data_IF_332852531324
#
_entry.id   IF_332852531324
#
_cell.length_a   1.000
_cell.length_b   1.000
_cell.length_c   1.000
_cell.angle_alpha   90.00
_cell.angle_beta   90.00
_cell.angle_gamma   90.00
#
_symmetry.space_group_name_H-M   'P 1'
#
loop_
_entity.id
_entity.type
_entity.pdbx_description
1 polymer ?
#
# COMPACT_ATOMS: atom_id res chain seq x y z
N UNK A 1 110.33 -180.77 137.47
CA UNK A 1 110.20 -179.97 138.65
C UNK A 1 109.70 -178.73 137.95
N UNK A 2 108.01 -178.49 138.60
CA UNK A 2 107.87 -176.97 138.61
C UNK A 2 108.44 -175.74 138.32
N UNK A 3 107.31 -174.99 137.45
CA UNK A 3 107.43 -173.93 138.08
C UNK A 3 106.84 -173.33 136.93
N UNK A 4 104.84 -172.60 136.93
CA UNK A 4 104.55 -171.55 137.50
C UNK A 4 104.85 -170.03 137.09
N UNK A 5 103.52 -169.71 136.18
CA UNK A 5 103.47 -168.12 136.49
C UNK A 5 103.92 -167.07 134.93
N UNK A 6 102.87 -167.22 134.48
CA UNK A 6 101.85 -165.61 134.27
C UNK A 6 101.42 -165.75 132.83
N UNK A 7 99.47 -165.85 132.87
CA UNK A 7 98.74 -165.41 131.58
C UNK A 7 99.62 -164.03 131.16
N UNK A 8 100.25 -164.14 130.09
CA UNK A 8 100.70 -162.80 129.43
C UNK A 8 99.12 -162.62 128.90
N UNK A 9 98.17 -161.61 128.80
CA UNK A 9 97.15 -160.48 128.17
C UNK A 9 96.75 -160.75 127.01
N UNK A 10 96.70 -161.41 126.10
CA UNK A 10 96.28 -161.95 124.94
C UNK A 10 95.93 -161.08 124.19
N UNK A 11 95.38 -159.43 124.90
CA UNK A 11 95.35 -158.13 123.94
C UNK A 11 96.70 -157.90 123.87
N UNK A 12 97.80 -157.87 124.76
CA UNK A 12 99.07 -157.70 124.64
C UNK A 12 99.70 -158.45 123.73
N UNK A 13 99.78 -159.86 123.78
CA UNK A 13 100.27 -160.69 122.53
C UNK A 13 99.56 -160.43 121.17
N UNK A 14 98.10 -159.85 121.32
CA UNK A 14 97.89 -159.24 120.00
C UNK A 14 98.14 -157.88 119.27
N UNK A 15 98.11 -157.18 120.49
CA UNK A 15 98.36 -155.87 119.91
C UNK A 15 100.38 -155.72 119.90
N UNK A 16 101.25 -156.38 120.02
CA UNK A 16 102.49 -156.96 120.12
C UNK A 16 102.37 -157.84 118.25
N UNK A 17 101.73 -158.88 118.31
CA UNK A 17 101.73 -159.56 116.61
C UNK A 17 101.28 -158.26 115.83
N UNK A 18 100.20 -157.64 115.78
CA UNK A 18 99.49 -156.40 115.57
C UNK A 18 100.61 -155.39 115.23
N UNK A 19 101.83 -154.71 116.33
CA UNK A 19 102.81 -153.94 115.86
C UNK A 19 103.99 -154.94 115.25
N UNK A 20 104.19 -156.17 115.13
CA UNK A 20 104.85 -157.03 113.95
C UNK A 20 104.84 -157.12 112.87
N UNK A 21 103.31 -157.06 112.62
CA UNK A 21 103.03 -157.13 111.38
C UNK A 21 103.16 -155.79 110.84
N UNK A 22 102.59 -154.93 111.39
CA UNK A 22 102.66 -153.25 111.04
C UNK A 22 103.91 -152.87 110.76
N UNK A 23 105.33 -153.09 111.35
CA UNK A 23 106.19 -153.41 111.27
C UNK A 23 106.70 -153.67 110.31
N UNK A 24 106.64 -155.02 109.83
CA UNK A 24 106.65 -156.20 108.50
C UNK A 24 106.36 -155.21 107.31
N UNK A 25 104.41 -154.67 107.54
CA UNK A 25 103.91 -154.09 106.93
C UNK A 25 104.73 -152.75 106.21
N UNK A 26 105.22 -151.90 107.35
CA UNK A 26 106.19 -151.06 107.20
C UNK A 26 107.71 -150.98 106.41
N UNK A 27 108.09 -151.71 107.05
CA UNK A 27 109.31 -152.24 106.74
C UNK A 27 109.65 -152.78 105.39
N UNK A 28 108.02 -153.71 104.66
CA UNK A 28 108.17 -153.95 102.85
C UNK A 28 108.23 -152.79 102.53
N UNK A 29 107.36 -151.32 103.09
CA UNK A 29 107.03 -150.37 102.18
C UNK A 29 108.60 -149.01 102.41
N UNK A 30 109.50 -149.38 103.62
CA UNK A 30 110.74 -148.41 103.61
C UNK A 30 111.98 -148.62 103.09
N UNK A 31 111.87 -150.01 103.08
CA UNK A 31 113.23 -150.96 102.32
C UNK A 31 112.92 -150.96 100.81
N UNK A 32 111.94 -151.30 100.58
CA UNK A 32 111.60 -150.98 99.02
C UNK A 32 111.99 -149.28 98.17
N UNK A 33 112.98 -149.16 97.85
CA UNK A 33 113.26 -147.80 97.20
C UNK A 33 112.50 -147.72 96.17
N UNK A 34 111.80 -148.12 95.19
CA UNK A 34 111.28 -147.94 94.47
C UNK A 34 109.71 -147.62 95.29
N UNK A 35 109.22 -147.86 96.27
CA UNK A 35 107.52 -147.21 97.15
C UNK A 35 107.85 -146.49 98.12
N UNK A 36 109.07 -146.62 98.40
CA UNK A 36 109.38 -145.02 99.19
C UNK A 36 109.83 -143.50 98.15
N UNK A 37 110.39 -144.08 96.98
CA UNK A 37 110.59 -142.77 95.55
C UNK A 37 109.34 -142.28 95.11
N UNK A 38 108.61 -143.14 94.73
CA UNK A 38 106.95 -143.66 93.85
C UNK A 38 105.99 -144.48 94.05
N UNK A 39 105.46 -144.40 95.25
CA UNK A 39 104.41 -145.03 96.16
C UNK A 39 103.48 -144.48 95.90
N UNK A 40 102.47 -144.71 94.98
CA UNK A 40 101.32 -144.53 94.56
C UNK A 40 100.07 -144.70 94.87
N UNK A 41 99.32 -144.85 95.40
CA UNK A 41 97.88 -145.24 95.21
C UNK A 41 97.21 -145.44 94.21
N UNK A 42 97.47 -145.89 92.98
CA UNK A 42 96.85 -146.26 91.85
C UNK A 42 95.99 -146.25 91.44
N UNK A 43 94.80 -147.56 92.34
CA UNK A 43 93.56 -147.57 92.63
C UNK A 43 93.23 -146.60 93.30
N UNK A 44 93.63 -146.00 94.45
CA UNK A 44 92.45 -144.86 95.45
C UNK A 44 92.49 -143.88 94.05
N UNK A 45 93.55 -143.30 93.49
CA UNK A 45 93.24 -142.37 92.29
C UNK A 45 92.56 -142.41 91.15
N UNK A 46 92.52 -144.04 90.94
CA UNK A 46 91.21 -143.97 89.84
C UNK A 46 90.28 -143.99 90.12
N UNK A 47 89.74 -144.76 91.75
CA UNK A 47 88.61 -143.98 92.11
C UNK A 47 88.19 -142.84 91.98
N UNK A 48 89.12 -141.88 92.53
CA UNK A 48 89.08 -140.77 93.03
C UNK A 48 89.04 -139.55 91.19
N UNK A 49 89.27 -140.32 90.55
CA UNK A 49 88.99 -139.73 88.86
C UNK A 49 88.03 -140.56 88.43
N UNK A 50 87.54 -141.25 88.88
CA UNK A 50 85.85 -141.79 88.23
C UNK A 50 84.82 -141.16 88.86
N UNK A 51 84.96 -140.81 90.57
CA UNK A 51 84.44 -140.27 91.08
C UNK A 51 84.29 -138.56 90.60
N UNK A 52 85.17 -137.59 90.32
CA UNK A 52 85.61 -136.63 89.57
C UNK A 52 84.52 -136.83 88.22
N UNK A 53 84.91 -137.67 87.61
CA UNK A 53 84.06 -137.80 86.06
C UNK A 53 82.92 -137.92 86.50
N UNK A 54 82.21 -138.34 87.34
CA UNK A 54 80.84 -138.48 87.64
C UNK A 54 80.30 -137.43 87.87
N UNK A 55 80.87 -136.62 88.98
CA UNK A 55 80.38 -135.24 89.15
C UNK A 55 80.71 -134.44 88.03
N UNK A 56 81.47 -133.98 87.41
CA UNK A 56 81.76 -133.53 86.36
C UNK A 56 80.78 -133.79 85.08
N UNK A 57 80.24 -134.98 84.87
CA UNK A 57 79.12 -135.66 83.62
C UNK A 57 77.98 -134.92 84.56
N UNK A 58 77.60 -135.15 85.76
CA UNK A 58 76.45 -134.71 86.35
C UNK A 58 76.32 -133.35 86.47
N UNK A 59 76.87 -133.01 86.61
CA UNK A 59 77.42 -131.16 86.81
C UNK A 59 76.51 -130.57 85.04
N UNK A 60 77.69 -131.79 83.84
CA UNK A 60 77.01 -131.26 82.87
C UNK A 60 75.69 -131.75 82.13
N UNK A 61 75.17 -132.77 82.45
CA UNK A 61 73.66 -133.24 82.94
C UNK A 61 72.78 -132.21 82.70
N UNK A 62 73.25 -131.84 84.16
CA UNK A 62 72.42 -130.57 84.91
C UNK A 62 72.44 -129.11 83.64
N UNK A 63 73.56 -128.86 83.56
CA UNK A 63 73.78 -127.54 82.88
C UNK A 63 73.34 -128.05 81.71
N UNK A 64 73.13 -129.38 80.79
CA UNK A 64 72.50 -129.28 79.61
C UNK A 64 70.48 -129.41 80.18
N UNK A 65 70.10 -129.78 80.96
CA UNK A 65 69.21 -129.61 81.01
C UNK A 65 68.29 -128.51 81.24
N UNK A 66 69.08 -127.44 82.46
CA UNK A 66 68.86 -125.85 82.44
C UNK A 66 68.98 -125.20 81.11
N UNK A 67 69.92 -125.81 80.07
CA UNK A 67 70.46 -125.01 78.93
C UNK A 67 68.98 -125.40 78.16
N UNK A 68 68.47 -126.61 77.95
CA UNK A 68 67.30 -127.16 77.63
C UNK A 68 65.88 -126.52 77.61
N UNK A 69 65.84 -126.19 79.30
CA UNK A 69 64.96 -125.56 79.73
C UNK A 69 64.77 -124.08 79.56
N UNK A 70 66.05 -123.46 79.17
CA UNK A 70 65.93 -122.16 78.36
C UNK A 70 65.32 -121.84 77.22
N UNK A 71 66.22 -122.74 76.07
CA UNK A 71 65.46 -122.83 74.91
C UNK A 71 64.02 -123.22 74.62
N UNK A 72 63.61 -124.19 75.49
CA UNK A 72 61.49 -123.99 75.79
C UNK A 72 61.32 -122.86 76.26
N UNK A 73 62.00 -121.88 77.27
CA UNK A 73 61.01 -120.55 77.46
C UNK A 73 61.46 -119.61 76.66
N UNK A 74 62.26 -119.52 76.17
CA UNK A 74 62.90 -118.83 75.39
C UNK A 74 61.93 -118.77 73.59
N UNK A 75 61.54 -119.87 73.57
CA UNK A 75 60.55 -120.38 72.25
C UNK A 75 59.36 -119.81 73.05
N UNK A 76 58.77 -120.46 74.04
CA UNK A 76 57.23 -119.97 74.39
C UNK A 76 57.43 -118.18 74.58
N UNK A 77 58.34 -117.72 75.02
CA UNK A 77 58.12 -116.43 74.96
C UNK A 77 58.33 -115.49 73.48
N UNK A 78 58.99 -116.34 72.34
CA UNK A 78 58.67 -115.83 71.19
C UNK A 78 57.54 -115.89 70.36
N UNK A 79 56.65 -117.25 70.73
CA UNK A 79 55.10 -117.02 70.46
C UNK A 79 54.29 -116.62 71.06
N UNK A 80 54.54 -115.96 71.73
CA UNK A 80 53.94 -115.07 72.82
C UNK A 80 53.98 -113.65 72.73
N UNK A 81 55.06 -113.03 71.81
CA UNK A 81 55.04 -112.24 71.46
C UNK A 81 55.09 -111.86 69.69
N UNK A 82 54.81 -113.04 69.25
CA UNK A 82 53.98 -113.10 68.30
C UNK A 82 52.63 -113.17 68.02
N UNK A 83 52.11 -113.76 69.03
CA UNK A 83 50.70 -113.56 69.58
C UNK A 83 50.42 -112.70 69.77
N UNK A 84 50.97 -111.53 70.38
CA UNK A 84 50.93 -110.36 70.91
C UNK A 84 50.52 -109.36 69.65
N UNK A 85 51.79 -109.23 69.00
CA UNK A 85 51.99 -108.86 67.85
C UNK A 85 50.69 -109.15 66.99
N UNK A 86 50.84 -110.15 66.87
CA UNK A 86 49.11 -110.21 65.35
C UNK A 86 48.21 -109.71 66.30
N UNK A 87 47.85 -109.59 67.82
CA UNK A 87 46.76 -109.25 68.22
C UNK A 87 46.59 -107.27 68.00
N UNK A 88 47.73 -107.03 68.21
CA UNK A 88 48.06 -105.53 67.72
C UNK A 88 47.45 -104.69 66.62
N UNK A 89 47.81 -105.60 66.01
CA UNK A 89 47.80 -105.82 64.42
C UNK A 89 46.40 -106.08 64.26
N UNK A 90 45.89 -106.77 64.59
CA UNK A 90 44.27 -106.74 64.50
C UNK A 90 43.62 -105.81 64.80
N UNK A 91 43.84 -105.28 66.15
CA UNK A 91 43.41 -104.39 66.86
C UNK A 91 43.45 -102.85 65.93
N UNK A 92 44.64 -102.70 65.15
CA UNK A 92 44.93 -101.22 64.52
C UNK A 92 44.62 -101.34 63.48
N UNK A 93 44.33 -102.76 63.08
CA UNK A 93 43.08 -102.75 61.60
C UNK A 93 41.73 -102.51 61.85
N UNK A 94 41.09 -103.04 63.08
CA UNK A 94 39.96 -102.90 63.31
C UNK A 94 39.63 -101.41 64.13
N UNK A 95 40.32 -100.57 64.15
CA UNK A 95 40.10 -99.46 64.77
C UNK A 95 40.27 -98.27 63.31
N UNK A 96 41.03 -98.93 62.12
CA UNK A 96 41.24 -98.29 61.29
C UNK A 96 40.01 -98.60 60.27
N UNK A 97 39.44 -99.84 60.38
CA UNK A 97 38.28 -100.01 59.71
C UNK A 97 36.84 -98.76 60.13
N UNK A 98 37.38 -98.84 61.94
CA UNK A 98 36.27 -98.23 62.53
C UNK A 98 35.89 -96.65 61.98
N UNK A 99 37.60 -95.72 62.12
CA UNK A 99 37.86 -94.71 61.65
C UNK A 99 36.96 -94.80 60.02
N UNK A 100 37.79 -95.71 59.08
CA UNK A 100 37.07 -95.28 57.80
C UNK A 100 35.50 -95.72 57.96
N UNK A 101 34.95 -96.45 58.61
CA UNK A 101 32.86 -96.55 58.66
C UNK A 101 32.39 -95.50 59.56
N UNK A 102 32.83 -94.94 60.51
CA UNK A 102 32.35 -94.32 61.06
C UNK A 102 32.75 -92.80 61.16
N UNK A 103 34.27 -92.72 61.22
CA UNK A 103 34.32 -90.77 61.31
C UNK A 103 35.01 -90.07 60.44
N UNK A 104 34.13 -90.98 58.98
CA UNK A 104 34.53 -90.07 57.60
C UNK A 104 33.74 -88.87 57.70
N UNK A 105 34.52 -87.51 57.07
CA UNK A 105 34.16 -86.66 57.08
C UNK A 105 32.93 -86.30 56.80
N UNK A 106 32.38 -87.16 55.49
CA UNK A 106 31.21 -86.42 55.24
C UNK A 106 30.12 -86.38 56.10
N UNK A 107 30.10 -87.71 57.68
CA UNK A 107 29.39 -87.97 58.24
C UNK A 107 29.24 -86.89 59.72
N UNK A 108 30.09 -86.05 59.61
CA UNK A 108 29.72 -85.10 60.35
C UNK A 108 28.70 -84.47 60.47
N UNK A 109 28.22 -83.61 61.58
CA UNK A 109 27.07 -82.95 61.79
C UNK A 109 27.12 -81.75 60.70
N UNK A 110 28.48 -80.90 61.13
CA UNK A 110 28.63 -79.54 60.34
C UNK A 110 29.04 -79.67 58.62
N UNK A 111 28.82 -80.81 58.20
CA UNK A 111 29.57 -81.44 56.84
C UNK A 111 28.96 -80.75 56.03
N UNK A 112 27.96 -80.47 56.19
CA UNK A 112 27.09 -79.27 55.04
C UNK A 112 27.87 -77.82 54.56
N UNK A 113 28.16 -77.45 55.74
CA UNK A 113 29.24 -76.14 56.39
C UNK A 113 30.75 -76.46 56.01
N UNK A 114 31.10 -77.49 55.64
CA UNK A 114 32.48 -77.61 55.67
C UNK A 114 32.68 -78.17 53.93
N UNK A 115 31.63 -78.85 53.36
CA UNK A 115 31.59 -79.42 52.50
C UNK A 115 32.41 -78.31 51.17
N UNK A 116 33.21 -78.71 49.92
CA UNK A 116 34.03 -78.35 49.32
C UNK A 116 33.21 -77.70 48.03
N UNK A 117 31.94 -78.32 48.24
CA UNK A 117 31.20 -78.74 46.57
C UNK A 117 29.95 -77.64 47.26
N UNK A 118 29.43 -77.12 48.24
CA UNK A 118 28.54 -76.57 49.05
C UNK A 118 27.76 -75.84 48.17
N UNK A 119 29.08 -74.44 47.28
CA UNK A 119 28.53 -73.31 46.43
C UNK A 119 27.88 -73.76 45.04
N UNK A 120 28.75 -75.04 44.69
CA UNK A 120 28.21 -75.91 43.50
C UNK A 120 26.77 -76.60 43.75
N UNK A 121 26.32 -77.24 45.00
CA UNK A 121 25.57 -77.91 44.85
C UNK A 121 24.21 -76.84 45.42
N UNK A 122 24.60 -75.74 45.89
CA UNK A 122 23.52 -74.78 46.41
C UNK A 122 22.67 -73.96 45.22
N UNK A 123 21.83 -73.16 45.48
CA UNK A 123 20.43 -72.63 44.32
C UNK A 123 20.78 -71.72 44.43
N UNK A 124 20.80 -70.75 43.55
CA UNK A 124 20.95 -69.22 43.70
C UNK A 124 19.66 -68.77 44.86
N UNK A 125 20.05 -67.31 45.14
CA UNK A 125 19.41 -66.89 46.16
C UNK A 125 17.66 -66.60 45.12
N UNK A 126 17.78 -65.98 44.13
CA UNK A 126 16.38 -66.12 43.37
C UNK A 126 16.62 -66.63 41.63
N UNK A 127 15.74 -67.14 41.22
CA UNK A 127 15.88 -68.33 40.59
C UNK A 127 14.98 -67.85 39.21
N UNK A 128 13.60 -66.95 39.68
CA UNK A 128 13.06 -67.10 38.34
C UNK A 128 12.45 -65.63 38.54
N UNK A 129 11.69 -64.74 38.51
CA UNK A 129 10.87 -63.51 38.70
C UNK A 129 9.60 -63.61 39.74
N UNK A 130 9.07 -64.65 39.30
CA UNK A 130 8.14 -65.69 40.22
C UNK A 130 8.63 -66.60 40.88
N UNK A 131 9.79 -66.80 42.13
CA UNK A 131 10.43 -67.52 42.61
C UNK A 131 9.18 -67.20 43.85
N UNK A 132 8.75 -68.31 44.84
CA UNK A 132 7.63 -68.36 45.69
C UNK A 132 8.54 -68.49 46.81
N UNK A 133 10.17 -68.78 46.81
CA UNK A 133 10.89 -68.48 47.95
C UNK A 133 11.32 -66.96 48.47
N UNK A 134 11.41 -66.27 47.37
CA UNK A 134 11.74 -64.54 47.51
C UNK A 134 10.27 -63.97 47.75
N UNK A 135 9.97 -64.04 49.40
CA UNK A 135 8.59 -62.82 49.91
C UNK A 135 9.06 -61.77 49.97
N UNK A 136 8.72 -60.74 50.76
CA UNK A 136 9.09 -59.13 50.63
C UNK A 136 10.17 -59.03 52.00
N UNK A 137 10.19 -60.48 52.85
CA UNK A 137 11.48 -59.95 53.47
C UNK A 137 12.63 -60.62 53.26
N UNK A 138 12.77 -61.44 52.15
CA UNK A 138 14.02 -61.80 51.88
C UNK A 138 14.71 -60.81 50.67
N UNK A 139 13.88 -59.31 50.48
CA UNK A 139 14.63 -58.43 49.77
C UNK A 139 15.70 -58.72 48.46
N UNK A 140 15.50 -59.81 47.95
CA UNK A 140 15.56 -60.71 46.90
C UNK A 140 14.90 -60.07 45.67
N UNK A 141 13.65 -59.38 45.42
CA UNK A 141 12.84 -59.01 44.65
C UNK A 141 12.31 -57.93 45.37
N UNK A 142 11.96 -56.60 44.54
CA UNK A 142 11.35 -54.96 44.48
C UNK A 142 10.58 -54.69 43.72
N UNK A 143 9.60 -54.28 44.72
CA UNK A 143 8.43 -54.04 43.27
C UNK A 143 8.65 -52.44 42.34
N UNK A 144 9.38 -51.93 43.06
CA UNK A 144 10.02 -51.18 41.71
C UNK A 144 11.10 -51.42 41.09
N UNK A 145 11.45 -52.70 40.95
CA UNK A 145 12.18 -52.97 39.71
C UNK A 145 10.96 -53.67 38.38
N UNK A 146 11.09 -52.99 37.36
CA UNK A 146 9.73 -52.52 36.52
C UNK A 146 10.47 -53.68 35.32
N UNK A 147 10.77 -54.95 35.04
CA UNK A 147 11.06 -55.46 34.06
C UNK A 147 10.21 -55.06 32.99
N UNK A 148 8.94 -55.08 32.99
CA UNK A 148 8.33 -54.42 31.87
C UNK A 148 8.20 -52.95 31.22
N UNK A 149 9.25 -52.27 31.94
CA UNK A 149 9.59 -50.93 31.49
C UNK A 149 9.60 -50.63 29.75
N UNK A 150 10.26 -51.43 29.20
CA UNK A 150 10.50 -51.54 27.51
C UNK A 150 9.30 -51.65 26.88
N UNK A 151 8.38 -52.06 27.20
CA UNK A 151 7.07 -52.73 26.59
C UNK A 151 5.91 -51.52 26.49
N UNK A 152 6.07 -50.68 28.53
CA UNK A 152 5.20 -49.44 28.63
C UNK A 152 5.58 -48.92 27.55
N UNK A 153 7.46 -48.62 27.72
CA UNK A 153 7.63 -47.17 26.50
C UNK A 153 7.24 -47.58 25.36
N UNK A 154 7.19 -49.00 24.86
CA UNK A 154 6.82 -48.98 23.44
C UNK A 154 5.43 -48.53 22.98
N UNK A 155 4.35 -48.96 24.26
CA UNK A 155 3.12 -48.75 23.84
C UNK A 155 2.83 -46.88 24.29
N UNK A 156 3.83 -46.30 25.49
CA UNK A 156 3.67 -44.80 24.94
C UNK A 156 3.75 -44.32 24.31
N UNK A 157 5.14 -44.66 22.99
CA UNK A 157 5.66 -44.42 21.87
C UNK A 157 4.77 -44.33 21.32
N UNK A 158 4.19 -45.56 20.87
CA UNK A 158 2.48 -45.50 19.87
C UNK A 158 1.36 -44.76 20.39
N UNK A 159 1.14 -45.08 21.40
CA UNK A 159 -0.20 -43.51 21.62
C UNK A 159 0.89 -42.35 21.39
N UNK A 160 1.55 -41.86 21.59
CA UNK A 160 2.13 -40.27 21.44
C UNK A 160 2.31 -40.28 19.58
N UNK A 161 2.66 -41.43 19.17
CA UNK A 161 2.82 -41.46 17.29
C UNK A 161 1.60 -41.47 17.25
N UNK A 162 0.49 -41.74 17.23
CA UNK A 162 -0.81 -41.53 16.67
C UNK A 162 -1.46 -40.45 17.24
N UNK A 163 -1.10 -39.89 18.23
CA UNK A 163 -1.93 -38.40 18.54
C UNK A 163 -1.24 -37.16 17.57
N UNK A 164 0.31 -37.43 17.73
CA UNK A 164 1.12 -36.58 17.02
C UNK A 164 0.41 -36.73 15.06
N UNK A 165 0.06 -37.95 15.24
CA UNK A 165 -0.39 -38.16 13.50
C UNK A 165 -1.83 -36.87 13.07
N UNK A 166 -2.63 -37.69 14.15
CA UNK A 166 -3.55 -37.19 14.14
C UNK A 166 -3.63 -35.42 14.79
N UNK A 167 -2.68 -35.00 15.00
CA UNK A 167 -2.65 -33.74 15.07
C UNK A 167 -1.76 -33.14 13.98
N UNK A 168 -0.99 -34.00 13.19
CA UNK A 168 -0.46 -32.78 12.02
C UNK A 168 -1.78 -33.57 11.14
N UNK A 169 -2.33 -34.23 10.85
CA UNK A 169 -3.30 -34.54 10.05
C UNK A 169 -4.61 -33.22 9.80
N UNK A 170 -4.70 -33.27 11.37
CA UNK A 170 -5.63 -31.37 11.24
C UNK A 170 -5.39 -30.69 11.34
N UNK A 171 -4.11 -30.50 11.43
CA UNK A 171 -3.13 -29.02 11.08
C UNK A 171 -3.10 -28.95 9.47
N UNK A 172 -2.87 -30.25 8.87
CA UNK A 172 -2.69 -30.45 7.52
C UNK A 172 -4.50 -30.38 6.94
N UNK A 173 -5.35 -30.60 7.31
CA UNK A 173 -6.48 -29.95 6.55
C UNK A 173 -6.63 -28.59 6.86
N UNK A 174 -6.83 -27.76 8.02
CA UNK A 174 -6.98 -26.90 8.92
C UNK A 174 -6.73 -25.64 8.07
N UNK A 175 -4.97 -25.52 7.47
CA UNK A 175 -4.11 -25.18 6.28
C UNK A 175 -4.51 -25.47 4.99
N UNK A 176 -5.09 -26.27 4.17
CA UNK A 176 -5.84 -26.96 3.22
C UNK A 176 -6.92 -25.48 3.12
N UNK A 177 -7.94 -25.91 4.41
CA UNK A 177 -9.09 -25.19 4.33
C UNK A 177 -8.65 -23.39 4.16
N UNK A 178 -7.79 -23.35 5.01
CA UNK A 178 -7.28 -21.63 4.99
C UNK A 178 -6.98 -21.11 3.89
N UNK A 179 -5.86 -22.04 2.85
CA UNK A 179 -5.70 -22.05 1.36
C UNK A 179 -6.48 -21.55 0.38
N UNK A 180 -7.30 -23.00 0.79
CA UNK A 180 -9.18 -22.62 -0.30
C UNK A 180 -9.85 -21.36 0.33
N UNK A 181 -9.78 -20.76 1.42
CA UNK A 181 -10.54 -19.72 1.33
C UNK A 181 -10.03 -18.37 0.92
N UNK A 182 -8.09 -18.51 0.90
CA UNK A 182 -7.68 -17.20 1.19
C UNK A 182 -8.04 -17.23 -0.60
N UNK A 183 -7.56 -18.53 -1.50
CA UNK A 183 -7.81 -18.33 -3.07
C UNK A 183 -9.21 -17.93 -3.71
N UNK A 184 -9.98 -18.09 -2.68
CA UNK A 184 -11.85 -17.56 -3.29
C UNK A 184 -11.33 -16.18 -2.70
N UNK A 185 -11.27 -15.88 -1.74
CA UNK A 185 -11.05 -14.48 -1.57
C UNK A 185 -10.02 -13.74 -2.43
N UNK A 186 -9.47 -14.02 -2.77
CA UNK A 186 -8.17 -13.39 -3.74
C UNK A 186 -9.16 -13.33 -5.51
N UNK A 187 -10.06 -14.52 -5.47
CA UNK A 187 -10.39 -14.85 -6.76
C UNK A 187 -12.16 -12.98 -6.69
N UNK A 188 -12.59 -13.39 -5.73
CA UNK A 188 -13.34 -12.38 -5.15
C UNK A 188 -13.21 -11.03 -5.76
N UNK A 189 -11.74 -10.44 -4.90
CA UNK A 189 -11.16 -9.29 -5.28
C UNK A 189 -10.70 -8.97 -6.58
N UNK A 190 -10.56 -9.77 -7.81
CA UNK A 190 -9.85 -9.97 -8.62
C UNK A 190 -11.54 -9.25 -9.26
N UNK A 191 -12.78 -10.11 -9.45
CA UNK A 191 -13.88 -9.78 -9.89
C UNK A 191 -14.54 -8.70 -9.51
N UNK A 192 -14.35 -7.91 -7.80
CA UNK A 192 -14.70 -6.73 -7.52
C UNK A 192 -14.01 -5.70 -8.31
N UNK A 193 -12.36 -6.11 -8.37
CA UNK A 193 -11.64 -4.99 -9.21
C UNK A 193 -12.03 -4.48 -10.81
N UNK A 194 -12.38 -5.96 -11.36
CA UNK A 194 -12.94 -5.76 -12.65
C UNK A 194 -14.46 -5.27 -12.92
N UNK A 195 -14.74 -5.35 -12.18
CA UNK A 195 -16.39 -4.88 -11.92
C UNK A 195 -16.01 -3.28 -11.82
N UNK A 196 -15.30 -3.00 -11.01
CA UNK A 196 -15.33 -1.14 -10.70
C UNK A 196 -14.22 -0.74 -11.82
N UNK A 197 -13.58 -1.36 -12.93
CA UNK A 197 -12.97 -1.14 -13.68
C UNK A 197 -14.42 -0.78 -14.78
N UNK A 198 -14.75 -1.90 -15.14
CA UNK A 198 -16.28 -1.65 -16.36
C UNK A 198 -17.40 -0.77 -15.70
N UNK A 199 -17.24 -0.43 -14.69
CA UNK A 199 -18.16 0.68 -13.94
C UNK A 199 -17.52 1.96 -14.38
N UNK A 200 -16.06 2.11 -14.08
CA UNK A 200 -15.71 3.50 -14.20
C UNK A 200 -15.86 3.71 -15.55
N UNK A 201 -15.47 2.86 -16.61
CA UNK A 201 -15.62 2.97 -18.25
C UNK A 201 -16.54 3.49 -18.69
N UNK A 202 -17.77 2.76 -18.25
CA UNK A 202 -19.41 3.10 -18.37
C UNK A 202 -19.85 4.55 -17.65
N UNK A 203 -19.18 4.93 -17.05
CA UNK A 203 -19.33 6.56 -16.43
C UNK A 203 -18.78 7.13 -16.96
N UNK A 204 -17.26 7.21 -17.57
CA UNK A 204 -16.88 7.91 -18.86
C UNK A 204 -17.61 8.18 -19.88
N UNK A 205 -18.09 6.66 -20.47
CA UNK A 205 -18.97 6.66 -21.74
C UNK A 205 -19.96 7.21 -21.86
N UNK A 206 -21.02 7.74 -20.47
CA UNK A 206 -22.12 8.08 -20.20
C UNK A 206 -21.77 9.57 -20.00
N UNK A 207 -20.68 10.10 -19.47
CA UNK A 207 -20.26 11.76 -19.54
C UNK A 207 -19.83 12.09 -20.80
N UNK A 208 -19.03 11.33 -21.53
CA UNK A 208 -19.00 11.63 -22.87
C UNK A 208 -19.98 12.22 -23.72
N UNK A 209 -21.30 10.66 -23.74
CA UNK A 209 -22.61 11.08 -23.97
C UNK A 209 -23.27 11.96 -23.83
N UNK A 210 -23.43 12.35 -22.42
CA UNK A 210 -23.69 13.64 -21.88
C UNK A 210 -23.39 14.87 -22.31
N UNK A 211 -21.72 15.02 -22.31
CA UNK A 211 -21.46 16.33 -22.97
C UNK A 211 -21.56 16.89 -24.71
N UNK A 212 -21.74 15.54 -25.30
CA UNK A 212 -22.02 15.45 -26.51
C UNK A 212 -23.14 15.51 -26.87
N UNK A 213 -24.71 15.56 -26.11
CA UNK A 213 -25.90 15.82 -26.22
C UNK A 213 -25.62 16.91 -26.11
N UNK A 214 -25.03 17.70 -24.76
CA UNK A 214 -25.22 19.13 -24.19
C UNK A 214 -24.43 19.91 -25.56
N UNK A 215 -23.02 19.73 -26.11
CA UNK A 215 -23.14 20.35 -27.00
C UNK A 215 -23.62 20.94 -28.39
N UNK A 216 -24.39 19.82 -28.71
CA UNK A 216 -25.12 19.17 -29.50
C UNK A 216 -26.48 20.68 -29.81
N UNK A 217 -26.57 19.98 -28.42
CA UNK A 217 -27.76 20.77 -27.90
C UNK A 217 -27.41 22.91 -27.92
N UNK A 218 -26.77 22.76 -27.30
CA UNK A 218 -26.08 24.34 -27.51
C UNK A 218 -25.76 25.19 -28.96
N UNK A 219 -25.18 23.84 -29.79
CA UNK A 219 -24.98 24.34 -31.12
C UNK A 219 -26.31 24.81 -31.82
N UNK A 220 -27.48 23.76 -31.80
CA UNK A 220 -28.72 23.93 -32.09
C UNK A 220 -29.61 24.80 -31.39
N UNK A 221 -29.18 25.32 -29.98
CA UNK A 221 -30.13 26.94 -29.36
C UNK A 221 -29.22 27.72 -30.11
N UNK A 222 -27.70 28.45 -30.22
CA UNK A 222 -26.96 28.98 -31.23
C UNK A 222 -27.39 29.32 -32.33
N UNK A 223 -27.73 28.24 -33.70
CA UNK A 223 -28.55 28.32 -34.57
C UNK A 223 -29.45 28.71 -34.85
N UNK A 224 -30.30 28.45 -34.04
CA UNK A 224 -31.87 28.97 -33.14
C UNK A 224 -31.72 30.69 -33.41
N UNK A 225 -30.97 31.13 -32.09
CA UNK A 225 -30.47 32.23 -31.85
C UNK A 225 -30.48 33.23 -33.40
N UNK A 226 -29.50 32.72 -33.80
CA UNK A 226 -28.83 33.37 -35.05
C UNK A 226 -29.74 33.34 -36.34
N UNK A 227 -30.56 32.29 -36.09
CA UNK A 227 -31.87 33.04 -37.39
C UNK A 227 -32.89 33.80 -36.78
N UNK A 228 -32.99 33.82 -35.63
CA UNK A 228 -34.37 34.93 -34.95
C UNK A 228 -33.65 36.28 -35.29
N UNK A 229 -31.59 36.52 -34.81
CA UNK A 229 -31.27 37.87 -35.25
C UNK A 229 -31.49 37.86 -36.38
N UNK A 230 -31.11 37.55 -37.62
CA UNK A 230 -31.29 37.62 -39.04
C UNK A 230 -32.43 38.06 -39.27
N UNK A 231 -33.56 37.46 -38.82
CA UNK A 231 -35.18 37.31 -38.93
C UNK A 231 -35.10 38.70 -38.71
N UNK A 232 -35.41 39.20 -37.26
CA UNK A 232 -35.39 40.32 -36.25
C UNK A 232 -34.72 41.61 -37.14
N UNK A 233 -33.15 41.55 -37.83
CA UNK A 233 -32.49 42.59 -38.51
C UNK A 233 -33.29 42.86 -39.93
N UNK A 234 -33.84 41.63 -40.46
CA UNK A 234 -34.42 41.66 -41.66
C UNK A 234 -36.08 42.63 -41.83
N UNK A 235 -36.46 41.88 -40.39
CA UNK A 235 -37.79 42.96 -40.06
C UNK A 235 -37.52 44.55 -39.63
N UNK A 236 -36.19 45.00 -39.25
CA UNK A 236 -35.60 46.28 -39.03
C UNK A 236 -35.81 46.87 -39.96
N UNK A 237 -34.81 45.90 -40.97
CA UNK A 237 -34.56 46.64 -42.43
C UNK A 237 -36.29 47.25 -43.03
N UNK A 238 -36.88 45.50 -43.51
CA UNK A 238 -37.95 46.00 -43.65
C UNK A 238 -39.19 47.36 -43.31
N UNK A 239 -39.22 47.51 -41.84
CA UNK A 239 -39.45 48.66 -40.68
C UNK A 239 -38.80 50.10 -41.26
N UNK A 240 -37.85 50.08 -41.75
CA UNK A 240 -37.13 51.32 -41.93
C UNK A 240 -36.88 51.22 -43.53
N UNK A 241 -37.35 50.53 -44.35
CA UNK A 241 -37.65 50.90 -46.07
C UNK A 241 -39.19 51.38 -46.02
N UNK A 242 -39.88 50.64 -45.17
CA UNK A 242 -41.54 51.22 -45.00
C UNK A 242 -41.31 52.63 -44.53
N UNK A 243 -40.99 52.81 -43.16
CA UNK A 243 -40.47 54.31 -42.93
C UNK A 243 -40.01 55.51 -43.63
N UNK A 244 -39.02 54.65 -44.56
CA UNK A 244 -38.26 55.81 -45.93
C UNK A 244 -39.32 55.90 -47.20
N UNK A 245 -40.44 54.84 -47.09
CA UNK A 245 -40.96 54.96 -48.51
C UNK A 245 -41.92 56.08 -47.91
N UNK A 246 -43.03 55.61 -46.81
CA UNK A 246 -43.92 56.27 -45.91
C UNK A 246 -43.24 58.12 -45.95
N UNK A 247 -42.14 58.35 -45.63
CA UNK A 247 -41.56 59.44 -45.70
C UNK A 247 -41.77 60.49 -46.95
N UNK A 248 -40.93 59.79 -47.89
CA UNK A 248 -41.25 59.98 -49.10
C UNK A 248 -42.06 59.83 -50.17
N UNK A 249 -43.10 59.15 -49.47
CA UNK A 249 -44.28 59.73 -50.43
C UNK A 249 -45.30 60.74 -49.52
N UNK A 250 -44.67 60.91 -48.69
CA UNK A 250 -45.97 61.78 -47.28
C UNK A 250 -45.90 62.83 -48.37
N UNK A 251 -47.23 63.42 -47.86
CA UNK A 251 -47.67 64.69 -48.72
C UNK A 251 -46.69 66.04 -48.25
N UNK A 252 -45.95 66.04 -46.66
CA UNK A 252 -45.30 66.60 -46.73
C UNK A 252 -43.94 67.09 -47.36
N UNK A 253 -43.18 66.02 -47.57
CA UNK A 253 -41.92 65.71 -48.52
C UNK A 253 -42.89 65.89 -49.99
N UNK A 254 -43.82 65.66 -50.25
CA UNK A 254 -43.73 65.45 -51.99
C UNK A 254 -44.83 67.00 -51.48
N UNK A 255 -44.50 67.92 -51.07
CA UNK A 255 -45.50 69.25 -51.22
C UNK A 255 -46.54 69.26 -51.88
N UNK A 256 -47.44 68.31 -52.09
CA UNK A 256 -48.66 67.69 -52.18
C UNK A 256 -49.79 69.05 -52.19
N UNK A 257 -50.27 69.53 -53.84
CA UNK A 257 -50.64 71.08 -53.09
C UNK A 257 -52.68 70.10 -53.06
N UNK A 258 -52.82 68.97 -53.19
CA UNK A 258 -54.15 68.64 -52.77
C UNK A 258 -54.71 68.87 -51.22
N UNK A 259 -53.31 68.90 -51.08
CA UNK A 259 -53.78 69.08 -49.21
C UNK A 259 -54.30 69.89 -48.99
N UNK A 260 -54.38 71.28 -49.85
CA UNK A 260 -54.47 72.52 -49.81
C UNK A 260 -56.17 72.53 -50.22
N UNK A 261 -56.71 71.35 -50.21
CA UNK A 261 -58.10 71.48 -50.63
C UNK A 261 -59.01 71.27 -49.71
N UNK A 262 -59.83 72.25 -49.23
CA UNK A 262 -60.94 72.22 -48.31
C UNK A 262 -61.96 71.13 -48.61
N UNK A 263 -62.37 70.20 -47.58
CA UNK A 263 -63.22 69.67 -47.51
C UNK A 263 -65.04 70.25 -47.61
N UNK A 264 -65.21 71.38 -47.33
CA UNK A 264 -66.25 72.24 -47.49
C UNK A 264 -65.89 72.69 -48.77
N UNK A 265 -65.48 72.18 -49.54
CA UNK A 265 -65.72 72.69 -50.82
C UNK A 265 -64.49 73.56 -51.93
N UNK A 266 -64.96 73.17 -53.62
CA UNK A 266 -63.76 73.19 -54.40
C UNK A 266 -62.84 74.76 -54.21
N UNK A 267 -63.61 75.72 -54.08
CA UNK A 267 -63.74 76.82 -53.95
C UNK A 267 -62.74 77.08 -52.58
N UNK A 268 -62.74 76.39 -51.35
CA UNK A 268 -62.44 76.75 -50.15
C UNK A 268 -61.07 76.06 -50.10
N UNK A 269 -59.71 76.86 -49.69
CA UNK A 269 -58.40 76.41 -49.29
C UNK A 269 -58.28 76.18 -48.10
N UNK A 270 -57.68 75.56 -47.31
CA UNK A 270 -57.42 75.63 -46.19
C UNK A 270 -55.95 76.37 -46.17
N UNK A 271 -56.28 77.82 -45.35
CA UNK A 271 -55.31 78.56 -45.14
C UNK A 271 -53.66 78.06 -45.07
N UNK A 272 -53.76 77.65 -43.88
CA UNK A 272 -52.15 77.25 -43.16
C UNK A 272 -51.56 76.23 -44.35
N UNK A 273 -52.22 76.06 -45.30
CA UNK A 273 -51.90 74.23 -46.12
C UNK A 273 -51.69 74.98 -47.66
N UNK A 274 -51.92 76.58 -47.95
CA UNK A 274 -51.65 76.67 -49.18
C UNK A 274 -50.40 77.36 -49.59
N UNK A 275 -50.31 76.33 -50.90
CA UNK A 275 -48.76 76.45 -51.71
C UNK A 275 -48.66 76.94 -52.75
N UNK A 276 -49.38 78.32 -52.90
CA UNK A 276 -49.79 79.50 -54.09
C UNK A 276 -50.97 78.77 -55.15
N UNK A 277 -49.97 79.56 -56.31
CA UNK A 277 -51.59 79.04 -57.56
C UNK A 277 -51.11 78.07 -58.12
N UNK A 278 -52.00 76.91 -58.79
CA UNK A 278 -51.39 76.13 -59.31
C UNK A 278 -51.48 76.65 -60.77
N UNK A 279 -50.60 75.41 -61.58
CA UNK A 279 -49.65 76.11 -62.97
C UNK A 279 -50.79 76.21 -64.00
N UNK A 280 -51.63 75.61 -63.79
CA UNK A 280 -52.77 76.37 -64.45
C UNK A 280 -53.32 77.69 -64.43
N UNK A 281 -53.94 77.95 -63.19
CA UNK A 281 -54.46 79.21 -62.49
C UNK A 281 -53.28 80.29 -63.14
N UNK A 282 -51.79 79.94 -63.25
CA UNK A 282 -50.87 80.64 -63.49
C UNK A 282 -51.02 81.24 -64.69
N UNK A 283 -51.23 80.05 -65.69
CA UNK A 283 -51.51 80.40 -66.70
C UNK A 283 -52.93 80.83 -67.22
N UNK A 284 -53.77 80.48 -67.00
CA UNK A 284 -55.10 81.18 -67.21
C UNK A 284 -54.70 83.17 -66.41
N UNK A 285 -54.08 83.22 -65.50
CA UNK A 285 -53.38 84.76 -65.19
C UNK A 285 -52.80 85.39 -66.07
N UNK A 286 -51.60 84.54 -66.55
CA UNK A 286 -50.72 85.24 -68.35
C UNK A 286 -51.05 85.56 -69.17
N UNK A 287 -52.37 84.32 -69.80
CA UNK A 287 -53.74 84.42 -70.48
C UNK A 287 -53.69 85.91 -70.56
N UNK A 288 -54.38 86.11 -69.45
CA UNK A 288 -55.21 87.23 -69.30
C UNK A 288 -54.80 88.63 -68.80
N UNK A 289 -53.34 88.49 -68.84
CA UNK A 289 -52.56 89.98 -68.89
C UNK A 289 -52.29 90.13 -70.37
N UNK A 290 -51.76 88.87 -71.17
CA UNK A 290 -51.55 88.78 -72.48
C UNK A 290 -52.81 89.75 -73.32
N UNK A 291 -54.00 89.48 -73.00
CA UNK A 291 -55.09 90.03 -73.75
C UNK A 291 -55.48 91.03 -72.78
N UNK A 292 -54.94 91.32 -72.04
CA UNK A 292 -54.94 92.81 -71.33
C UNK A 292 -53.89 94.09 -72.46
N UNK A 293 -52.93 93.20 -72.45
CA UNK A 293 -51.71 93.98 -73.31
C UNK A 293 -52.32 94.59 -74.74
N UNK A 294 -53.19 93.74 -75.16
CA UNK A 294 -53.31 93.53 -77.12
C UNK A 294 -54.51 94.83 -76.78
N UNK A 295 -55.69 94.76 -75.73
CA UNK A 295 -56.13 95.35 -75.66
C UNK A 295 -55.85 97.07 -75.58
N UNK A 296 -54.98 97.07 -74.15
CA UNK A 296 -54.24 97.96 -74.27
C UNK A 296 -53.82 98.78 -75.51
N UNK A 297 -52.94 97.81 -76.25
CA UNK A 297 -52.38 98.40 -77.18
C UNK A 297 -53.49 98.86 -78.53
N UNK A 298 -54.46 98.23 -78.78
CA UNK A 298 -55.62 98.91 -79.11
C UNK A 298 -56.39 100.30 -79.26
N UNK A 299 -56.25 100.23 -77.35
CA UNK A 299 -56.70 101.58 -77.07
C UNK A 299 -55.71 102.53 -77.54
N UNK A 300 -54.71 102.64 -77.21
CA UNK A 300 -53.41 103.60 -77.47
C UNK A 300 -53.33 103.89 -79.36
N UNK A 301 -53.29 103.10 -79.91
CA UNK A 301 -53.88 103.42 -81.09
C UNK A 301 -55.27 103.72 -81.81
N UNK A 302 -55.97 103.73 -81.25
CA UNK A 302 -57.51 104.26 -81.20
C UNK A 302 -57.12 105.65 -80.62
N UNK A 303 -56.91 105.95 -79.59
CA UNK A 303 -56.26 107.48 -79.27
C UNK A 303 -55.48 108.42 -80.44
N UNK A 304 -54.62 107.08 -80.20
CA UNK A 304 -53.56 108.37 -81.47
C UNK A 304 -54.17 108.40 -82.66
N UNK A 305 -55.28 107.53 -83.06
CA UNK A 305 -55.90 108.47 -84.39
C UNK A 305 -56.84 109.34 -83.97
N UNK A 306 -57.46 109.29 -82.68
CA UNK A 306 -58.10 110.64 -82.26
C UNK A 306 -57.61 111.74 -82.25
N UNK A 307 -56.64 111.81 -81.52
CA UNK A 307 -55.80 112.54 -81.66
C UNK A 307 -54.66 113.37 -82.95
N UNK A 308 -54.66 112.22 -83.95
CA UNK A 308 -53.97 112.91 -85.16
C UNK A 308 -55.50 113.49 -86.12
N UNK A 309 -56.65 113.44 -85.32
CA UNK A 309 -57.92 113.90 -85.94
C UNK A 309 -58.42 115.27 -85.69
N UNK A 310 -57.94 115.13 -84.32
CA UNK A 310 -57.80 116.92 -83.72
C UNK A 310 -56.70 117.56 -83.75
N UNK A 311 -55.79 117.21 -84.29
CA UNK A 311 -54.47 118.37 -85.03
C UNK A 311 -54.83 118.47 -86.44
N UNK A 312 -55.68 117.94 -87.25
CA UNK A 312 -55.84 118.26 -88.39
C UNK A 312 -56.53 119.08 -88.21
N UNK A 313 -57.75 119.21 -87.26
CA UNK A 313 -59.18 119.77 -87.38
C UNK A 313 -57.93 121.17 -86.74
N UNK A 314 -57.39 120.74 -85.89
CA UNK A 314 -56.74 122.16 -85.41
C UNK A 314 -55.85 123.20 -86.72
N UNK A 315 -55.04 122.58 -87.25
CA UNK A 315 -54.49 122.97 -88.32
C UNK A 315 -55.23 123.67 -89.39
N UNK A 316 -56.39 122.98 -89.65
CA UNK A 316 -57.38 123.64 -90.58
C UNK A 316 -57.97 125.10 -89.83
N UNK A 317 -58.65 125.08 -88.60
CA UNK A 317 -58.81 126.08 -87.49
C UNK A 317 -57.83 127.80 -88.00
N UNK A 318 -56.75 127.03 -87.28
CA UNK A 318 -55.64 127.70 -87.70
C UNK A 318 -55.40 128.40 -88.67
N UNK A 319 -55.18 127.72 -90.08
CA UNK A 319 -55.32 128.39 -91.30
C UNK A 319 -56.53 129.29 -91.35
N UNK A 320 -58.02 128.80 -91.01
CA UNK A 320 -59.07 129.80 -91.24
C UNK A 320 -58.69 131.55 -90.39
N UNK A 321 -58.38 131.11 -89.19
CA UNK A 321 -57.79 131.99 -88.23
C UNK A 321 -57.12 133.18 -88.62
N UNK A 322 -55.79 132.48 -89.55
CA UNK A 322 -54.89 133.43 -90.06
C UNK A 322 -55.53 134.05 -91.43
N UNK A 323 -56.30 133.72 -92.35
CA UNK A 323 -57.42 133.96 -93.27
C UNK A 323 -58.27 135.28 -92.82
N UNK A 324 -58.28 135.30 -92.01
CA UNK A 324 -59.85 136.40 -90.85
C UNK A 324 -58.84 137.59 -90.81
N UNK A 325 -57.54 136.89 -89.97
CA UNK A 325 -56.76 138.02 -89.37
C UNK A 325 -56.23 139.03 -90.75
N UNK A 326 -55.79 138.31 -91.96
CA UNK A 326 -55.17 138.72 -92.87
C UNK A 326 -56.24 140.20 -93.69
N UNK A 327 -57.57 139.41 -93.44
CA UNK A 327 -58.32 140.31 -93.89
C UNK A 327 -59.02 141.51 -93.05
N UNK A 328 -58.78 141.28 -91.66
CA UNK A 328 -58.72 142.47 -90.57
C UNK A 328 -57.68 142.97 -90.90
N UNK A 329 -56.16 142.90 -90.82
CA UNK A 329 -55.00 143.96 -91.46
C UNK A 329 -55.65 144.43 -92.92
N UNK A 330 -55.63 143.97 -93.78
CA UNK A 330 -56.64 144.57 -95.23
C UNK A 330 -57.50 145.83 -94.76
N UNK A 331 -58.56 145.75 -93.92
CA UNK A 331 -60.19 146.61 -93.98
C UNK A 331 -58.98 147.17 -92.52
N UNK A 332 -58.36 147.09 -91.45
CA UNK A 332 -57.56 148.12 -90.98
C UNK A 332 -56.61 149.78 -91.79
N UNK A 333 -55.88 148.89 -92.48
CA UNK A 333 -55.00 149.05 -94.02
C UNK A 333 -55.68 150.44 -94.87
N UNK A 334 -56.67 150.14 -95.42
CA UNK A 334 -57.83 150.61 -96.07
C UNK A 334 -58.75 151.93 -95.19
N UNK A 335 -58.99 151.82 -93.96
CA UNK A 335 -59.68 152.69 -92.79
C UNK A 335 -58.56 153.62 -92.63
N UNK A 336 -57.42 153.15 -92.46
CA UNK A 336 -56.72 154.44 -92.06
C UNK A 336 -55.68 155.08 -93.40
N UNK A 337 -55.73 154.43 -94.42
CA UNK A 337 -55.92 155.56 -95.49
C UNK A 337 -56.86 156.40 -96.30
N UNK A 338 -58.29 155.96 -95.71
CA UNK A 338 -59.12 156.70 -96.18
C UNK A 338 -59.57 157.96 -94.43
N UNK A 339 -58.76 157.48 -93.98
CA UNK A 339 -59.15 158.81 -92.53
C UNK A 339 -57.46 159.90 -92.82
N UNK A 340 -56.76 159.35 -93.57
CA UNK A 340 -55.26 160.06 -93.96
C UNK A 340 -55.77 160.96 -94.64
N UNK A 341 -56.37 160.40 -96.00
CA UNK A 341 -56.73 161.59 -97.28
C UNK A 341 -57.88 162.52 -96.31
N UNK A 342 -58.71 162.09 -95.62
CA UNK A 342 -59.86 163.50 -94.68
C UNK A 342 -59.52 164.00 -94.27
N UNK A 343 -58.19 163.56 -93.13
CA UNK A 343 -57.06 164.72 -92.75
C UNK A 343 -56.55 165.74 -93.73
N UNK A 344 -56.08 165.45 -94.82
CA UNK A 344 -55.46 166.26 -95.74
C UNK A 344 -56.29 167.14 -95.91
N UNK A 345 -57.92 166.96 -96.33
CA UNK A 345 -58.85 167.90 -97.18
C UNK A 345 -59.20 168.75 -95.94
N UNK A 346 -59.23 168.39 -95.07
CA UNK A 346 -59.85 169.34 -93.76
C UNK A 346 -58.73 170.17 -93.33
N UNK A 347 -57.08 169.82 -93.42
CA UNK A 347 -55.85 170.67 -93.36
C UNK A 347 -56.25 171.86 -94.30
N UNK A 348 -56.75 171.48 -95.66
CA UNK A 348 -56.13 172.33 -96.98
C UNK A 348 -57.55 172.83 -96.60
N UNK A 349 -58.82 172.94 -96.09
CA UNK A 349 -60.57 173.55 -95.94
C UNK A 349 -59.75 175.17 -94.77
N UNK A 350 -59.16 174.29 -93.68
CA UNK A 350 -59.13 174.93 -92.61
C UNK A 350 -58.00 176.42 -92.94
N UNK A 351 -56.65 175.73 -93.87
CA UNK A 351 -55.59 176.87 -94.93
C UNK A 351 -56.29 178.17 -95.01
N UNK A 352 -57.44 177.87 -95.98
CA UNK A 352 -57.71 178.21 -97.36
C UNK A 352 -58.59 179.64 -96.13
N UNK A 353 -59.25 178.95 -94.68
CA UNK A 353 -60.30 179.97 -94.25
C UNK A 353 -59.59 180.74 -93.60
N UNK A 354 -58.27 180.50 -92.79
CA UNK A 354 -57.42 181.40 -92.36
C UNK A 354 -57.25 182.27 -93.35
N UNK A 355 -56.47 182.02 -94.15
CA UNK A 355 -56.30 182.71 -95.66
C UNK A 355 -57.49 184.09 -95.96
N UNK A 356 -58.48 183.67 -96.17
CA UNK A 356 -59.67 184.50 -96.59
C UNK A 356 -59.96 185.77 -95.03
N UNK A 357 -59.74 185.06 -93.77
CA UNK A 357 -60.02 186.16 -92.54
C UNK A 357 -59.04 186.90 -92.65
N UNK A 358 -57.55 186.86 -92.86
CA UNK A 358 -56.82 187.83 -92.47
C UNK A 358 -56.41 188.69 -93.59
N UNK A 359 -56.81 188.05 -94.87
CA UNK A 359 -56.79 189.26 -96.00
C UNK A 359 -58.14 190.26 -96.19
N UNK A 360 -59.20 189.67 -95.94
CA UNK A 360 -60.62 190.81 -96.15
C UNK A 360 -61.31 191.14 -95.21
N UNK A 361 -61.26 190.48 -93.69
CA UNK A 361 -61.79 190.96 -92.54
C UNK A 361 -60.97 191.80 -91.85
N UNK A 362 -59.36 191.67 -91.44
CA UNK A 362 -58.62 192.35 -90.89
C UNK A 362 -58.01 193.27 -91.47
N UNK A 363 -58.15 194.03 -93.14
CA UNK A 363 -57.56 194.95 -93.29
C UNK A 363 -58.97 196.34 -93.47
N UNK A 364 -58.43 197.30 -92.36
CA UNK A 364 -59.41 198.34 -92.07
C UNK A 364 -59.14 199.86 -93.14
N UNK A 365 -59.45 199.92 -94.44
CA UNK A 365 -59.55 200.95 -95.12
C UNK A 365 -60.57 202.01 -94.54
N UNK A 366 -59.57 203.62 -94.57
CA UNK A 366 -60.30 204.76 -94.29
C UNK A 366 -61.36 204.87 -95.11
N UNK A 367 -62.97 205.26 -94.93
CA UNK A 367 -63.89 205.22 -95.85
C UNK A 367 -63.55 206.95 -95.65
N UNK A 368 -63.94 207.48 -97.05
CA UNK A 368 -64.05 208.48 -98.09
C UNK A 368 -64.36 209.79 -96.98
N UNK A 369 -65.38 209.90 -96.26
CA UNK A 369 -66.34 210.60 -95.20
C UNK A 369 -65.14 211.13 -94.31
N UNK A 370 -63.94 210.69 -93.97
CA UNK A 370 -62.98 211.01 -92.68
C UNK A 370 -62.45 212.01 -93.01
N UNK A 371 -61.76 212.51 -94.52
CA UNK A 371 -60.77 213.19 -95.10
C UNK A 371 -61.96 214.54 -94.82
N UNK A 372 -63.01 214.40 -95.19
CA UNK A 372 -63.97 215.87 -95.95
C UNK A 372 -63.72 216.76 -94.29
N UNK A 373 -64.02 215.88 -93.11
CA UNK A 373 -64.21 216.88 -92.09
C UNK A 373 -62.92 217.51 -91.32
N UNK A 374 -61.56 217.88 -91.95
CA UNK A 374 -60.64 218.59 -91.65
C UNK A 374 -60.57 220.03 -92.53
N UNK A 375 -60.23 221.06 -92.29
CA UNK A 375 -60.34 222.84 -92.96
C UNK A 375 -61.85 223.32 -93.22
N UNK A 376 -62.41 222.93 -92.44
CA UNK A 376 -64.11 222.88 -92.52
C UNK A 376 -64.71 224.68 -91.78
N UNK A 377 -63.89 225.15 -91.43
CA UNK A 377 -64.09 226.55 -90.44
C UNK A 377 -62.98 227.74 -90.30
N UNK A 378 -63.47 229.01 -90.69
CA UNK A 378 -61.97 230.02 -90.42
C UNK A 378 -62.22 230.66 -89.05
N UNK A 379 -61.71 229.21 -88.21
CA UNK A 379 -62.10 229.94 -86.79
C UNK A 379 -60.69 229.24 -86.34
#
# INVERSE_FOLDING_TARGET
MYKVDIQADEKKAAAIEARRNREKQRQSRIFNTRYRTMGVDVEGLKSQVEERKWRENSEKQRDEAFDADRVQCDKIAQMLEEEERLRKKQLHQAVVEFWGREQQPSTRREWDIHDPEAVRKGIPARVSDDDARCGPCSMQRFAGEDLNAPARHKLQKGQTKHILEEQRTERERRLADQRYADTLDDKKRIELDLRTLELAQLEEDCRRAKAMAIADFNRAQAAEVAEQQRRAQQREQDDNDAEIHNHLTSNFLTENPDVAKSAMGPQRVIVSQWKGMSPAEVEAVLKTQEEQCKENQRMREAEHQREAEWDRQAELAARAAMVMERQEQNVRLQLRKSLDAYNKELAEAQKSNLQYLEKEVYTNAPTAHYHLQFNTSSR
#
